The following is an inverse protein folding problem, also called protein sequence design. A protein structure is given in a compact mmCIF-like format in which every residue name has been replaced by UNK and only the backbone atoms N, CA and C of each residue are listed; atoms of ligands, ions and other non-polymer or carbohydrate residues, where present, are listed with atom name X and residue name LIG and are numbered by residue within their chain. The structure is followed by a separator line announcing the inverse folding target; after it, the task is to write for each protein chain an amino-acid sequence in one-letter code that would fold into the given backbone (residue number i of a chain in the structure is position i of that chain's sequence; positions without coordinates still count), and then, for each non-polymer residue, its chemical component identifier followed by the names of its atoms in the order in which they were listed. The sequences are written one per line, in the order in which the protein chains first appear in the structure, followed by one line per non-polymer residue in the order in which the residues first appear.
data_IF_442944781563
#
_entry.id   IF_442944781563
#
_cell.length_a   1.000
_cell.length_b   1.000
_cell.length_c   1.000
_cell.angle_alpha   90.00
_cell.angle_beta   90.00
_cell.angle_gamma   90.00
#
_symmetry.space_group_name_H-M   'P 1'
#
loop_
_entity.id
_entity.type
_entity.pdbx_description
1 polymer ?
#
# COMPACT_ATOMS: atom_id res chain seq x y z
N UNK A 1 -34.39 50.87 38.34
CA UNK A 1 -32.36 50.08 37.70
C UNK A 1 -33.05 48.20 37.58
N UNK A 2 -33.61 47.44 38.72
CA UNK A 2 -33.37 46.03 38.54
C UNK A 2 -34.65 45.60 37.27
N UNK A 3 -35.14 46.00 36.56
CA UNK A 3 -36.12 45.83 35.39
C UNK A 3 -34.94 45.62 34.15
N UNK A 4 -34.51 46.83 33.73
CA UNK A 4 -33.42 46.99 32.84
C UNK A 4 -32.46 46.01 32.81
N UNK A 5 -31.99 45.55 34.04
CA UNK A 5 -30.80 44.47 34.05
C UNK A 5 -31.24 43.31 33.75
N UNK A 6 -32.84 42.86 34.07
CA UNK A 6 -33.48 41.71 33.72
C UNK A 6 -33.62 41.57 32.44
N UNK A 7 -34.35 42.34 31.91
CA UNK A 7 -34.37 42.59 30.17
C UNK A 7 -33.07 42.16 29.59
N UNK A 8 -32.45 43.31 29.95
CA UNK A 8 -30.83 43.07 29.37
C UNK A 8 -29.90 41.96 29.39
N UNK A 9 -30.19 41.19 30.97
CA UNK A 9 -30.09 39.56 31.13
C UNK A 9 -30.96 38.90 30.16
N UNK A 10 -32.06 39.05 30.37
CA UNK A 10 -32.45 37.67 29.10
C UNK A 10 -32.03 38.02 27.23
N UNK A 11 -32.20 39.30 27.08
CA UNK A 11 -31.44 39.71 25.65
C UNK A 11 -30.38 38.83 25.60
N UNK A 12 -29.44 39.60 26.48
CA UNK A 12 -28.36 38.80 26.32
C UNK A 12 -27.98 37.09 26.29
N UNK A 13 -29.16 36.18 27.29
CA UNK A 13 -29.56 34.73 27.30
C UNK A 13 -29.67 34.63 25.61
N UNK A 14 -30.89 35.04 25.23
CA UNK A 14 -31.16 34.88 23.58
C UNK A 14 -29.70 35.21 22.64
N UNK A 15 -29.22 35.34 22.88
CA UNK A 15 -27.77 35.84 21.89
C UNK A 15 -27.17 35.19 22.08
N UNK A 16 -27.06 33.71 23.00
CA UNK A 16 -25.90 32.91 23.48
C UNK A 16 -26.54 31.55 22.75
N UNK A 17 -28.20 31.88 22.86
CA UNK A 17 -28.73 30.52 21.99
C UNK A 17 -28.97 30.24 20.17
N UNK A 18 -28.18 31.48 19.58
CA UNK A 18 -28.66 31.78 18.35
C UNK A 18 -27.16 30.76 17.74
N UNK A 19 -26.31 30.03 18.89
CA UNK A 19 -25.00 29.26 17.82
C UNK A 19 -25.33 28.21 17.55
N UNK A 20 -24.85 27.47 16.46
CA UNK A 20 -25.31 26.37 15.77
C UNK A 20 -26.69 25.99 14.73
N UNK A 21 -26.30 26.88 13.37
CA UNK A 21 -27.50 26.15 12.66
C UNK A 21 -26.44 25.70 11.41
N UNK A 22 -25.63 24.84 10.86
CA UNK A 22 -25.26 24.26 10.02
C UNK A 22 -25.51 23.12 10.04
N UNK A 23 -25.78 22.50 11.01
CA UNK A 23 -26.50 20.67 10.37
C UNK A 23 -26.92 20.25 9.87
N UNK A 24 -25.88 20.25 8.41
CA UNK A 24 -26.34 19.20 6.98
C UNK A 24 -26.90 17.50 7.73
N UNK A 25 -27.93 17.34 7.39
CA UNK A 25 -28.11 15.67 8.16
C UNK A 25 -27.76 14.81 7.31
N UNK A 26 -27.93 13.48 7.95
CA UNK A 26 -27.02 12.56 7.64
C UNK A 26 -27.65 12.10 6.29
N UNK A 27 -28.53 12.76 5.92
CA UNK A 27 -29.03 12.00 4.32
C UNK A 27 -28.81 13.39 3.34
N UNK A 28 -28.54 13.87 3.59
CA UNK A 28 -28.01 15.28 2.76
C UNK A 28 -26.76 14.90 2.54
N UNK A 29 -25.83 13.96 2.79
CA UNK A 29 -24.67 13.59 2.51
C UNK A 29 -24.64 12.37 1.89
N UNK A 30 -23.01 12.98 0.90
CA UNK A 30 -22.98 11.47 0.01
C UNK A 30 -21.53 11.32 0.38
N UNK A 31 -21.39 10.03 1.32
CA UNK A 31 -20.30 9.49 2.02
C UNK A 31 -18.99 9.16 1.12
N UNK A 32 -17.98 10.03 0.53
CA UNK A 32 -16.98 9.43 -0.45
C UNK A 32 -16.25 8.30 0.48
N UNK A 33 -15.93 6.79 -0.19
CA UNK A 33 -15.74 6.14 0.46
C UNK A 33 -14.47 5.38 -0.26
N UNK A 34 -14.41 5.46 -1.12
CA UNK A 34 -12.73 5.20 -2.61
C UNK A 34 -12.83 6.20 -3.49
N UNK A 35 -11.39 6.32 -3.74
CA UNK A 35 -11.44 7.24 -4.40
C UNK A 35 -10.44 6.76 -5.49
N UNK A 36 -10.54 6.39 -7.32
CA UNK A 36 -9.68 5.93 -7.81
C UNK A 36 -9.14 7.36 -8.63
N UNK A 37 -7.63 6.88 -9.27
CA UNK A 37 -7.24 8.32 -10.19
C UNK A 37 -6.26 7.97 -10.87
N UNK A 38 -6.85 8.53 -12.67
CA UNK A 38 -6.32 7.76 -13.92
C UNK A 38 -5.84 8.71 -14.78
N UNK A 39 -4.74 8.43 -15.17
CA UNK A 39 -4.36 9.66 -15.98
C UNK A 39 -5.22 9.86 -17.03
N UNK A 40 -6.03 10.87 -17.32
CA UNK A 40 -7.01 11.00 -18.25
C UNK A 40 -6.58 10.71 -19.95
N UNK A 41 -7.00 9.84 -20.70
CA UNK A 41 -7.11 9.54 -22.07
C UNK A 41 -7.32 11.05 -23.05
N UNK A 42 -6.73 11.33 -24.28
CA UNK A 42 -6.66 12.07 -25.12
C UNK A 42 -8.01 11.58 -26.20
N UNK A 43 -8.62 10.83 -25.75
CA UNK A 43 -9.75 10.10 -26.81
C UNK A 43 -11.27 10.48 -25.68
N UNK A 44 -11.14 11.64 -25.68
CA UNK A 44 -12.68 12.12 -25.82
C UNK A 44 -12.78 12.50 -23.85
N UNK A 45 -11.65 12.26 -23.19
CA UNK A 45 -11.82 13.01 -21.67
C UNK A 45 -11.10 14.73 -21.64
N UNK A 46 -12.14 15.53 -21.88
CA UNK A 46 -11.63 16.73 -22.10
C UNK A 46 -11.63 17.62 -20.50
N UNK A 47 -10.68 18.35 -20.23
CA UNK A 47 -10.83 18.76 -18.62
C UNK A 47 -12.28 19.43 -18.89
N UNK A 48 -12.93 19.43 -17.70
CA UNK A 48 -14.60 19.95 -17.32
C UNK A 48 -14.08 21.15 -16.55
N UNK A 49 -12.99 21.92 -16.17
CA UNK A 49 -12.21 23.17 -15.67
C UNK A 49 -11.32 23.69 -16.66
N UNK A 50 -10.93 25.12 -16.43
CA UNK A 50 -9.90 25.64 -17.07
C UNK A 50 -8.82 24.98 -16.43
N UNK A 51 -7.85 24.58 -17.52
CA UNK A 51 -6.73 23.36 -17.22
C UNK A 51 -5.42 24.26 -17.63
N UNK A 52 -4.67 24.43 -16.44
CA UNK A 52 -3.30 24.94 -16.60
C UNK A 52 -2.74 23.92 -17.26
N UNK A 53 -1.30 24.57 -17.54
CA UNK A 53 -0.17 23.53 -17.83
C UNK A 53 0.53 22.46 -16.76
N UNK A 54 0.53 23.14 -15.56
CA UNK A 54 1.15 22.73 -14.57
C UNK A 54 1.31 21.18 -14.42
N UNK A 55 0.01 20.97 -14.43
CA UNK A 55 -0.34 19.34 -14.25
C UNK A 55 -0.86 18.44 -15.02
N UNK A 56 -0.66 16.65 -15.41
CA UNK A 56 -1.39 16.29 -16.16
C UNK A 56 -2.97 16.53 -16.00
N UNK A 57 -3.49 15.92 -16.50
CA UNK A 57 -4.90 15.99 -16.36
C UNK A 57 -5.30 14.87 -15.72
N UNK A 58 -6.14 14.91 -14.70
CA UNK A 58 -6.29 12.85 -14.20
C UNK A 58 -7.59 13.16 -13.93
N UNK A 59 -8.23 11.97 -14.23
CA UNK A 59 -9.60 11.32 -14.04
C UNK A 59 -9.99 10.95 -12.87
N UNK A 60 -10.54 11.44 -12.44
CA UNK A 60 -10.94 10.67 -10.62
C UNK A 60 -12.52 9.94 -10.81
N UNK A 61 -12.72 8.65 -10.16
CA UNK A 61 -14.05 8.40 -10.00
C UNK A 61 -13.80 8.40 -8.09
N UNK A 62 -14.83 8.36 -8.01
CA UNK A 62 -15.24 8.61 -6.32
C UNK A 62 -16.51 7.53 -6.12
N UNK A 63 -16.22 6.85 -5.35
CA UNK A 63 -17.19 6.06 -4.90
C UNK A 63 -17.82 6.33 -3.63
N UNK A 64 -19.15 6.80 -4.16
CA UNK A 64 -20.33 7.53 -3.16
C UNK A 64 -21.26 6.46 -2.65
N UNK A 65 -21.31 6.36 -1.08
CA UNK A 65 -22.77 5.67 -0.63
C UNK A 65 -23.62 6.71 -0.07
N UNK A 66 -24.87 6.58 -0.07
CA UNK A 66 -26.11 7.18 -0.23
C UNK A 66 -26.99 6.67 0.83
N UNK A 67 -26.83 7.34 2.31
CA UNK A 67 -27.70 6.43 3.09
C UNK A 67 -29.17 6.03 3.36
N UNK A 68 -30.21 7.17 2.06
CA UNK A 68 -31.46 6.75 1.70
C UNK A 68 -31.33 5.54 1.16
N UNK A 69 -30.23 5.06 0.56
CA UNK A 69 -30.29 3.65 -0.23
C UNK A 69 -29.87 2.35 0.67
N UNK A 70 -29.62 2.49 1.85
CA UNK A 70 -29.79 2.07 3.36
C UNK A 70 -30.72 1.51 3.99
N UNK A 71 -31.89 2.23 4.07
CA UNK A 71 -33.32 2.00 4.56
C UNK A 71 -34.60 1.68 3.59
N UNK A 72 -34.01 1.29 2.92
CA UNK A 72 -35.32 0.69 1.79
C UNK A 72 -34.86 -0.76 1.96
N UNK A 73 -35.65 -1.49 3.21
CA UNK A 73 -35.85 -3.00 3.50
C UNK A 73 -37.12 -3.69 2.67
N UNK A 74 -36.83 -3.89 2.03
CA UNK A 74 -37.89 -4.91 0.96
C UNK A 74 -37.65 -4.56 -0.82
N UNK A 75 -37.21 -3.67 -0.91
CA UNK A 75 -36.66 -3.56 -2.73
C UNK A 75 -36.25 -4.36 -2.72
N UNK A 76 -36.02 -5.43 -3.92
CA UNK A 76 -34.91 -6.51 -4.76
C UNK A 76 -33.72 -5.06 -4.70
N UNK A 77 -32.43 -5.24 -4.64
CA UNK A 77 -31.51 -4.45 -5.12
C UNK A 77 -31.75 -4.38 -6.40
N UNK A 78 -31.90 -3.48 -6.69
CA UNK A 78 -31.31 -3.32 -8.35
C UNK A 78 -30.22 -3.27 -8.68
N UNK A 79 -29.63 -3.82 -9.51
CA UNK A 79 -28.28 -4.90 -10.19
C UNK A 79 -27.16 -3.58 -10.14
N UNK A 80 -27.55 -2.55 -9.53
CA UNK A 80 -26.51 -1.38 -8.64
C UNK A 80 -26.34 -1.23 -6.88
N UNK A 81 -24.92 -1.74 -6.50
CA UNK A 81 -25.45 -2.11 -5.19
C UNK A 81 -25.40 -0.59 -4.42
N UNK A 82 -25.67 -0.35 -3.20
CA UNK A 82 -25.96 0.89 -2.41
C UNK A 82 -24.92 1.79 -2.51
N UNK A 83 -24.33 2.09 -3.63
CA UNK A 83 -23.39 3.05 -4.11
C UNK A 83 -23.33 3.43 -5.65
N UNK A 84 -23.07 4.34 -5.91
CA UNK A 84 -22.71 5.61 -7.03
C UNK A 84 -21.14 5.72 -7.38
N UNK A 85 -20.52 5.26 -8.33
CA UNK A 85 -19.77 5.83 -9.08
C UNK A 85 -19.44 7.07 -10.07
N UNK A 86 -18.93 8.27 -9.82
CA UNK A 86 -19.58 9.58 -10.32
C UNK A 86 -17.78 9.89 -10.76
N UNK A 87 -17.79 10.14 -12.16
CA UNK A 87 -16.35 10.97 -12.67
C UNK A 87 -16.04 12.32 -12.50
N UNK A 88 -15.17 12.92 -12.72
CA UNK A 88 -14.77 14.20 -13.06
C UNK A 88 -13.44 14.04 -13.88
N UNK A 89 -13.07 14.99 -14.96
CA UNK A 89 -11.73 15.38 -15.42
C UNK A 89 -10.85 16.49 -14.70
N UNK A 90 -10.48 16.54 -14.33
CA UNK A 90 -9.62 18.10 -14.12
C UNK A 90 -8.12 17.99 -14.09
N UNK A 91 -7.15 18.76 -13.85
CA UNK A 91 -6.10 18.64 -13.42
C UNK A 91 -5.56 19.15 -11.89
N UNK A 92 -6.45 18.99 -11.16
CA UNK A 92 -6.59 18.69 -9.92
C UNK A 92 -7.83 18.12 -9.28
N UNK A 93 -7.39 17.39 -8.18
CA UNK A 93 -8.05 16.93 -7.27
C UNK A 93 -9.73 17.58 -6.71
N UNK A 94 -8.87 18.80 -6.49
CA UNK A 94 -9.72 19.98 -5.59
C UNK A 94 -11.07 20.57 -6.44
N UNK A 95 -10.48 20.67 -7.93
CA UNK A 95 -10.83 20.85 -9.07
C UNK A 95 -12.16 19.89 -9.14
N UNK A 96 -11.78 18.50 -9.26
CA UNK A 96 -12.59 17.44 -9.72
C UNK A 96 -14.06 17.30 -8.40
N UNK A 97 -13.65 17.12 -6.94
CA UNK A 97 -14.67 17.58 -6.27
C UNK A 97 -15.79 18.80 -6.40
N UNK A 98 -15.10 19.57 -6.82
CA UNK A 98 -16.06 21.27 -7.43
C UNK A 98 -16.76 20.48 -8.62
N UNK A 99 -16.38 19.76 -9.38
CA UNK A 99 -16.76 19.44 -10.72
C UNK A 99 -18.07 18.72 -10.37
N UNK A 100 -17.43 16.99 -9.16
CA UNK A 100 -18.27 16.57 -9.10
C UNK A 100 -19.62 17.19 -8.20
N UNK A 101 -19.86 18.09 -7.11
CA UNK A 101 -20.58 18.91 -6.36
C UNK A 101 -21.75 19.57 -7.46
N UNK A 102 -21.65 19.66 -8.69
CA UNK A 102 -22.25 20.05 -9.74
C UNK A 102 -23.24 18.88 -10.50
N UNK A 103 -22.90 17.98 -10.28
CA UNK A 103 -23.23 16.78 -10.79
C UNK A 103 -23.85 15.34 -9.33
N UNK A 104 -24.39 15.92 -8.35
CA UNK A 104 -25.17 15.28 -7.23
C UNK A 104 -25.10 16.26 -6.55
N UNK A 105 -26.74 15.63 -6.03
CA UNK A 105 -27.61 16.05 -4.88
C UNK A 105 -27.68 16.44 -3.99
N UNK A 106 -26.09 15.74 -3.54
CA UNK A 106 -25.89 15.54 -2.05
C UNK A 106 -24.67 16.19 -1.94
N UNK A 107 -24.12 16.75 -0.31
CA UNK A 107 -22.97 17.25 0.11
C UNK A 107 -21.86 16.29 -0.10
N UNK A 108 -20.61 16.36 -0.84
CA UNK A 108 -19.51 14.97 -0.18
C UNK A 108 -18.81 14.84 0.97
N UNK A 109 -18.95 14.20 1.15
CA UNK A 109 -18.21 13.75 2.87
C UNK A 109 -16.99 12.83 2.83
N UNK A 110 -16.27 13.60 3.06
CA UNK A 110 -14.77 12.58 3.31
C UNK A 110 -14.69 11.64 3.96
N UNK A 111 -14.46 11.90 5.51
CA UNK A 111 -14.03 11.52 6.60
C UNK A 111 -14.13 9.84 6.27
N UNK A 112 -14.87 9.12 5.53
CA UNK A 112 -15.27 7.97 5.44
C UNK A 112 -14.30 7.12 4.21
N UNK A 113 -13.54 8.27 3.77
CA UNK A 113 -12.46 7.04 2.50
C UNK A 113 -11.75 6.28 2.78
N UNK A 114 -11.97 4.72 3.10
CA UNK A 114 -11.16 3.98 2.77
C UNK A 114 -9.82 3.75 1.90
N UNK A 115 -9.74 3.93 1.09
CA UNK A 115 -8.90 3.78 -0.08
C UNK A 115 -8.92 4.44 -1.23
N UNK A 116 -7.57 5.03 -1.62
CA UNK A 116 -7.12 5.79 -2.79
C UNK A 116 -6.28 5.05 -3.68
N UNK A 117 -6.70 4.83 -5.21
CA UNK A 117 -6.22 4.12 -5.89
C UNK A 117 -5.85 4.52 -7.03
N UNK A 118 -4.10 4.87 -7.26
CA UNK A 118 -3.45 5.31 -8.54
C UNK A 118 -3.64 4.44 -9.39
N UNK A 119 -3.74 4.57 -10.75
CA UNK A 119 -3.44 4.06 -11.90
C UNK A 119 -1.58 4.20 -11.74
N UNK A 120 -0.85 3.20 -12.36
CA UNK A 120 0.42 3.46 -12.75
C UNK A 120 1.15 4.05 -13.71
N UNK A 121 0.18 3.92 -14.66
CA UNK A 121 0.60 5.40 -15.59
C UNK A 121 0.30 6.23 -15.41
N UNK A 122 -0.33 7.19 -14.86
CA UNK A 122 -1.03 8.28 -13.80
C UNK A 122 0.45 8.86 -13.33
N UNK A 123 1.36 7.91 -12.68
CA UNK A 123 2.65 8.00 -11.71
C UNK A 123 4.06 8.01 -12.20
N UNK A 124 3.90 7.94 -13.68
CA UNK A 124 5.14 7.88 -14.55
C UNK A 124 5.83 8.83 -14.25
N UNK A 125 5.32 10.06 -14.89
CA UNK A 125 5.96 11.19 -14.07
C UNK A 125 6.43 11.83 -13.09
N UNK A 126 7.22 12.67 -12.52
CA UNK A 126 7.84 13.01 -11.13
C UNK A 126 7.05 13.60 -10.37
N UNK A 127 7.03 13.87 -9.13
CA UNK A 127 5.78 14.65 -7.97
C UNK A 127 4.39 14.55 -8.31
N UNK A 128 4.15 13.82 -9.46
CA UNK A 128 2.56 13.79 -9.59
C UNK A 128 1.83 13.34 -8.69
N UNK A 129 2.55 11.84 -7.88
CA UNK A 129 1.73 11.48 -6.37
C UNK A 129 1.63 12.69 -5.36
N UNK A 130 2.56 13.22 -5.45
CA UNK A 130 2.90 14.39 -4.31
C UNK A 130 1.82 15.37 -4.39
N UNK A 131 1.68 16.32 -5.62
CA UNK A 131 0.64 17.13 -5.79
C UNK A 131 -0.49 16.53 -6.31
N UNK A 132 -0.75 15.68 -6.38
CA UNK A 132 -1.96 14.57 -6.82
C UNK A 132 -2.63 14.40 -4.95
N UNK A 133 -1.78 14.18 -4.15
CA UNK A 133 -2.07 13.81 -2.50
C UNK A 133 -2.01 15.40 -1.87
N UNK A 134 -1.68 16.54 -2.15
CA UNK A 134 -1.33 17.68 -1.47
C UNK A 134 -3.14 17.77 -0.93
N UNK A 135 -4.08 18.08 -1.93
CA UNK A 135 -6.01 17.94 -1.22
C UNK A 135 -5.80 17.04 0.39
N UNK A 136 -5.42 15.90 -0.08
CA UNK A 136 -5.82 15.12 1.48
C UNK A 136 -4.79 15.42 2.26
N UNK A 137 -3.56 15.83 2.36
CA UNK A 137 -2.86 16.42 3.41
C UNK A 137 -3.30 17.26 4.04
N UNK A 138 -3.76 18.22 3.38
CA UNK A 138 -3.90 20.01 3.63
C UNK A 138 -5.72 20.30 4.58
N UNK A 139 -6.85 19.10 3.73
CA UNK A 139 -8.08 18.93 4.41
C UNK A 139 -7.97 18.36 5.46
N UNK A 140 -8.63 19.20 5.99
CA UNK A 140 -8.98 18.79 7.98
C UNK A 140 -9.87 17.66 7.89
N UNK A 141 -10.64 17.44 6.52
CA UNK A 141 -12.10 16.65 6.67
C UNK A 141 -11.33 14.94 6.63
N UNK A 142 -9.96 15.29 6.40
CA UNK A 142 -9.63 13.88 5.97
C UNK A 142 -8.64 13.59 6.72
N UNK A 143 -9.10 11.85 6.93
CA UNK A 143 -8.24 11.31 7.66
C UNK A 143 -6.35 10.64 7.42
N UNK A 144 -5.59 10.69 8.24
CA UNK A 144 -4.76 9.53 8.04
C UNK A 144 -4.19 8.24 7.89
N UNK A 145 -5.55 7.39 8.12
CA UNK A 145 -5.41 6.36 8.41
C UNK A 145 -5.67 5.85 6.53
N UNK A 146 -6.23 6.51 5.77
CA UNK A 146 -6.52 6.48 4.55
C UNK A 146 -5.36 5.03 3.59
N UNK A 147 -5.52 4.28 3.10
CA UNK A 147 -5.01 3.27 2.87
C UNK A 147 -5.13 3.33 1.27
N UNK A 148 -3.58 3.66 0.76
CA UNK A 148 -3.17 3.80 -1.23
C UNK A 148 -2.87 2.86 -1.28
N UNK A 149 -3.00 2.36 -2.17
CA UNK A 149 -2.83 1.65 -3.63
C UNK A 149 -2.29 1.80 -5.20
N UNK A 150 -1.91 0.49 -5.79
CA UNK A 150 -1.73 1.13 -7.16
C UNK A 150 -2.40 0.03 -8.14
N UNK A 151 -2.63 0.47 -9.12
CA UNK A 151 -3.43 -0.19 -9.94
C UNK A 151 -2.91 -0.35 -11.16
N UNK A 152 -2.21 -1.56 -11.68
CA UNK A 152 -1.70 -1.90 -13.21
C UNK A 152 -2.48 -1.70 -14.09
N UNK A 153 -3.41 -1.11 -13.82
CA UNK A 153 -4.42 -1.00 -14.91
C UNK A 153 -5.25 0.29 -14.76
N UNK A 154 -6.34 0.76 -15.37
CA UNK A 154 -7.07 1.72 -14.83
C UNK A 154 -7.70 1.77 -13.52
N UNK A 155 -7.68 2.67 -12.85
CA UNK A 155 -7.61 2.36 -11.44
C UNK A 155 -9.18 2.57 -11.06
N UNK A 156 -9.82 3.17 -11.67
CA UNK A 156 -11.61 2.76 -11.84
C UNK A 156 -12.11 1.86 -12.50
N UNK A 157 -11.29 0.71 -12.75
CA UNK A 157 -11.94 -0.21 -13.01
C UNK A 157 -11.93 -1.16 -11.45
N UNK A 158 -10.79 -1.00 -11.07
CA UNK A 158 -10.78 -1.37 -9.51
C UNK A 158 -12.36 -1.23 -8.94
N UNK A 159 -12.82 0.07 -8.77
CA UNK A 159 -14.04 0.40 -8.08
C UNK A 159 -15.63 0.27 -8.53
N UNK A 160 -15.33 -0.46 -10.29
CA UNK A 160 -16.52 -1.40 -10.28
C UNK A 160 -16.61 -2.54 -10.91
N UNK A 161 -15.33 -3.12 -10.14
CA UNK A 161 -15.14 -4.47 -10.29
C UNK A 161 -16.94 -5.03 -9.03
N UNK A 162 -17.36 -6.42 -9.45
CA UNK A 162 -18.09 -6.79 -8.36
C UNK A 162 -17.76 -7.23 -6.94
N UNK A 163 -17.72 -7.08 -5.70
CA UNK A 163 -16.58 -7.33 -4.96
C UNK A 163 -17.24 -8.00 -3.96
N UNK A 164 -17.88 -9.20 -4.64
CA UNK A 164 -18.71 -10.16 -2.86
C UNK A 164 -17.59 -10.83 -2.30
N UNK A 165 -17.70 -10.86 -0.49
CA UNK A 165 -19.38 -10.67 -0.39
C UNK A 165 -19.57 -9.40 0.13
N UNK A 166 -18.68 -8.27 0.26
CA UNK A 166 -18.45 -6.78 0.61
C UNK A 166 -19.24 -6.10 0.20
N UNK A 167 -19.87 -5.82 -1.01
CA UNK A 167 -20.88 -5.16 -1.86
C UNK A 167 -20.07 -4.07 -2.77
N UNK A 168 -19.28 -3.50 -1.65
CA UNK A 168 -18.44 -2.15 -1.74
C UNK A 168 -16.93 -2.27 -2.65
N UNK A 169 -16.74 -2.42 -3.63
CA UNK A 169 -15.18 -2.55 -3.94
C UNK A 169 -14.51 -1.82 -3.23
N UNK A 170 -14.37 -0.39 -2.87
CA UNK A 170 -13.48 0.00 -1.66
C UNK A 170 -13.71 -0.56 -0.89
N UNK A 171 -14.28 -1.01 0.19
CA UNK A 171 -14.27 -1.78 1.40
C UNK A 171 -12.92 -3.11 1.42
N UNK A 172 -13.69 -4.04 0.14
CA UNK A 172 -13.52 -5.36 -0.54
C UNK A 172 -11.60 -4.95 -0.30
N UNK A 173 -11.01 -3.93 -0.98
CA UNK A 173 -10.07 -3.38 -1.29
C UNK A 173 -9.55 -3.26 -0.04
N UNK A 174 -10.23 -2.47 0.92
CA UNK A 174 -9.69 -2.60 2.46
C UNK A 174 -9.24 -3.22 3.16
N UNK A 175 -10.50 -4.88 3.09
CA UNK A 175 -10.62 -5.64 3.64
C UNK A 175 -9.07 -7.08 3.61
N UNK A 176 -9.25 -7.27 1.73
CA UNK A 176 -8.33 -8.44 1.59
C UNK A 176 -6.95 -7.38 1.75
N UNK A 177 -6.43 -6.43 1.44
CA UNK A 177 -5.47 -5.76 2.38
C UNK A 177 -4.76 -6.16 4.02
N UNK A 178 -5.74 -6.50 4.42
CA UNK A 178 -5.44 -6.81 6.03
C UNK A 178 -4.92 -8.58 5.76
N UNK A 179 -5.06 -9.22 4.80
CA UNK A 179 -4.28 -10.20 4.51
C UNK A 179 -2.91 -10.56 4.36
N UNK A 180 -2.25 -9.22 3.96
CA UNK A 180 -0.88 -9.06 3.75
C UNK A 180 0.06 -9.36 5.28
N UNK A 181 -0.36 -9.56 6.12
CA UNK A 181 -0.19 -10.48 7.50
C UNK A 181 0.08 -11.81 7.46
N UNK A 182 -0.64 -11.97 6.88
CA UNK A 182 -0.44 -13.60 6.33
C UNK A 182 0.44 -13.98 5.55
N UNK A 183 0.37 -13.25 4.28
CA UNK A 183 1.42 -13.50 3.31
C UNK A 183 2.16 -12.91 2.38
N UNK A 184 3.70 -12.94 2.76
CA UNK A 184 4.81 -12.32 2.39
C UNK A 184 4.54 -11.97 1.04
N UNK A 185 3.79 -12.85 -0.03
CA UNK A 185 4.12 -12.38 -1.42
C UNK A 185 3.44 -10.63 -1.88
N UNK A 186 1.98 -10.60 -0.75
CA UNK A 186 1.20 -9.04 -0.52
C UNK A 186 2.34 -8.20 0.25
N UNK A 187 2.07 -6.96 -0.24
CA UNK A 187 2.33 -5.97 0.52
C UNK A 187 1.65 -5.56 1.29
N UNK A 188 2.01 -4.82 3.20
CA UNK A 188 1.10 -4.09 3.71
C UNK A 188 0.38 -3.03 3.39
N UNK A 189 -0.89 -2.77 3.36
CA UNK A 189 -1.15 -1.37 3.27
C UNK A 189 -0.51 -0.36 3.43
N UNK A 190 0.13 0.75 2.81
CA UNK A 190 0.11 1.78 3.16
C UNK A 190 -0.53 3.08 3.83
N UNK A 191 -0.64 3.39 4.57
CA UNK A 191 -1.43 4.65 5.61
C UNK A 191 -1.04 6.02 4.83
N UNK A 192 -1.64 6.87 4.58
CA UNK A 192 -1.09 8.72 3.71
C UNK A 192 -0.89 8.61 5.06
N UNK A 193 -0.87 8.70 6.12
CA UNK A 193 0.10 9.74 7.43
C UNK A 193 1.49 9.03 7.36
N UNK A 194 1.42 7.60 6.84
CA UNK A 194 2.87 7.02 6.64
C UNK A 194 3.69 7.49 5.69
N UNK A 195 2.77 7.26 4.53
CA UNK A 195 3.65 7.80 3.16
C UNK A 195 4.12 9.65 3.38
N UNK A 196 3.14 10.34 4.19
CA UNK A 196 3.68 11.71 4.47
C UNK A 196 5.20 11.70 5.00
N UNK A 197 5.42 10.83 5.77
CA UNK A 197 6.63 11.15 6.58
C UNK A 197 7.70 10.35 5.64
N UNK A 198 7.45 9.79 5.08
CA UNK A 198 8.87 9.11 4.19
C UNK A 198 8.75 9.86 2.49
N UNK A 199 8.05 10.59 2.25
CA UNK A 199 8.18 12.18 1.36
C UNK A 199 8.66 13.15 1.75
N UNK A 200 8.54 13.16 3.15
CA UNK A 200 8.90 14.77 3.69
C UNK A 200 10.53 14.31 3.90
N UNK A 201 10.66 12.89 3.80
CA UNK A 201 12.13 12.43 4.42
C UNK A 201 12.64 12.63 3.32
N UNK A 202 12.40 12.39 1.68
CA UNK A 202 13.00 12.16 0.08
C UNK A 202 12.91 10.61 0.83
N UNK A 203 12.47 9.84 1.40
CA UNK A 203 12.93 8.24 1.33
C UNK A 203 12.02 7.55 0.63
N UNK A 204 12.76 6.91 -0.36
CA UNK A 204 12.34 5.70 -1.39
C UNK A 204 11.31 5.05 -0.65
N UNK A 205 10.06 4.69 -1.64
CA UNK A 205 8.92 4.04 -0.74
C UNK A 205 8.24 2.83 -1.56
N UNK A 206 7.61 1.92 -1.03
CA UNK A 206 6.78 0.71 -2.10
C UNK A 206 5.36 1.30 -1.65
N UNK A 207 3.88 0.54 -2.45
CA UNK A 207 2.88 0.48 -2.41
C UNK A 207 2.33 -0.65 -3.24
N UNK A 208 1.63 -1.16 -2.14
CA UNK A 208 0.98 -2.52 -3.08
C UNK A 208 0.15 -2.40 -4.15
N UNK A 209 0.46 -3.46 -4.74
CA UNK A 209 -0.24 -3.24 -6.30
C UNK A 209 -1.89 -4.23 -6.25
N UNK A 210 -2.63 -3.71 -6.61
CA UNK A 210 -4.05 -4.26 -7.16
C UNK A 210 -3.84 -4.43 -8.85
N UNK A 211 -4.43 -5.78 -9.04
CA UNK A 211 -4.53 -6.28 -10.52
C UNK A 211 -5.53 -6.47 -10.66
N UNK A 212 -6.26 -6.78 -11.68
CA UNK A 212 -8.26 -7.40 -12.11
C UNK A 212 -7.35 -9.11 -12.75
N UNK A 213 -8.11 -9.87 -12.26
CA UNK A 213 -8.12 -11.21 -12.75
C UNK A 213 -9.77 -11.89 -13.26
N UNK A 214 -10.01 -12.53 -13.81
CA UNK A 214 -11.25 -13.56 -14.48
C UNK A 214 -11.96 -13.66 -12.86
N UNK A 215 -11.47 -13.49 -11.74
CA UNK A 215 -11.62 -14.19 -10.55
C UNK A 215 -12.20 -12.89 -9.91
N UNK A 216 -11.79 -11.84 -10.28
CA UNK A 216 -11.97 -10.11 -9.34
C UNK A 216 -10.83 -9.46 -8.96
N UNK A 217 -10.87 -8.88 -7.69
CA UNK A 217 -9.22 -8.37 -7.67
C UNK A 217 -8.68 -9.16 -7.11
N UNK A 218 -6.96 -8.50 -7.14
CA UNK A 218 -6.48 -9.85 -6.44
C UNK A 218 -5.15 -8.56 -6.09
N UNK A 219 -4.83 -8.72 -5.02
CA UNK A 219 -3.08 -8.00 -4.52
C UNK A 219 -2.37 -8.96 -4.22
N UNK A 220 -1.36 -8.38 -4.71
CA UNK A 220 0.01 -8.88 -5.25
C UNK A 220 1.23 -7.99 -6.12
N UNK A 221 2.29 -8.04 -5.26
CA UNK A 221 3.79 -7.60 -5.51
C UNK A 221 3.39 -6.20 -4.68
N UNK A 222 4.11 -5.37 -5.29
CA UNK A 222 4.57 -3.73 -4.96
C UNK A 222 5.05 -2.93 -6.04
N UNK A 223 4.64 -1.69 -5.98
CA UNK A 223 4.55 -0.82 -7.01
C UNK A 223 6.19 -0.02 -6.04
N UNK A 224 7.37 0.32 -6.93
CA UNK A 224 8.70 0.69 -6.56
C UNK A 224 8.78 2.37 -6.57
N UNK A 225 8.62 3.43 -5.66
CA UNK A 225 8.79 4.72 -5.86
C UNK A 225 9.70 5.37 -5.68
N UNK A 226 11.32 6.13 -6.21
CA UNK A 226 11.70 6.73 -5.47
C UNK A 226 11.41 8.17 -4.66
N UNK A 227 12.15 8.25 -3.31
CA UNK A 227 11.73 9.11 -2.72
C UNK A 227 11.64 10.44 -2.94
N UNK A 228 12.87 10.98 -3.65
CA UNK A 228 13.43 12.42 -4.08
C UNK A 228 12.09 13.17 -5.13
N UNK A 229 11.41 12.24 -5.86
CA UNK A 229 10.15 13.20 -7.04
C UNK A 229 9.44 12.08 -6.68
N UNK A 230 9.27 11.41 -5.90
CA UNK A 230 7.79 10.86 -5.91
C UNK A 230 7.32 10.07 -7.33
N UNK A 231 8.15 9.43 -7.75
CA UNK A 231 8.32 8.62 -9.31
C UNK A 231 8.08 7.52 -9.25
N UNK A 232 7.03 6.68 -10.01
CA UNK A 232 7.14 5.30 -9.94
C UNK A 232 8.34 4.74 -11.00
N UNK A 233 8.96 3.96 -10.42
CA UNK A 233 10.33 3.86 -11.34
C UNK A 233 9.82 2.24 -11.91
N UNK A 234 8.87 1.70 -11.12
CA UNK A 234 8.67 0.02 -11.53
C UNK A 234 8.43 -0.97 -10.54
N UNK A 235 7.90 -2.00 -11.02
CA UNK A 235 7.18 -2.87 -9.61
C UNK A 235 8.22 -4.39 -9.64
N UNK A 236 7.68 -4.88 -8.45
CA UNK A 236 7.98 -6.00 -7.76
C UNK A 236 7.10 -6.76 -7.81
N UNK A 237 7.33 -7.93 -8.33
CA UNK A 237 6.32 -9.53 -8.42
C UNK A 237 5.84 -9.97 -6.61
N UNK A 238 5.17 -10.70 -6.75
CA UNK A 238 4.97 -11.13 -5.73
C UNK A 238 6.07 -12.15 -4.89
N UNK A 239 7.01 -12.76 -5.73
CA UNK A 239 7.87 -13.53 -5.11
C UNK A 239 9.53 -12.25 -4.47
N UNK A 240 9.32 -11.29 -5.28
CA UNK A 240 9.80 -10.32 -4.79
C UNK A 240 9.69 -9.44 -3.96
N UNK A 241 8.34 -9.57 -3.81
CA UNK A 241 7.78 -8.81 -2.46
C UNK A 241 7.89 -9.39 -1.21
N UNK A 242 8.10 -10.65 -1.45
CA UNK A 242 8.28 -11.93 -0.64
C UNK A 242 10.05 -11.59 -0.06
N UNK A 243 10.52 -11.29 -0.68
CA UNK A 243 11.87 -10.46 -0.43
C UNK A 243 12.18 -9.63 0.20
N UNK A 244 11.68 -8.37 -0.78
CA UNK A 244 11.24 -7.22 0.27
C UNK A 244 10.79 -7.07 1.87
N UNK A 245 9.83 -7.90 1.79
CA UNK A 245 9.07 -8.03 3.52
C UNK A 245 10.29 -8.55 4.38
N UNK A 246 11.15 -9.51 4.01
CA UNK A 246 11.72 -10.32 4.64
C UNK A 246 12.99 -9.04 4.84
N UNK A 247 13.26 -8.60 4.01
CA UNK A 247 14.69 -7.66 4.36
C UNK A 247 13.82 -6.49 5.08
N UNK A 248 12.83 -5.92 5.04
CA UNK A 248 12.53 -4.67 5.66
C UNK A 248 12.09 -4.95 7.10
N UNK A 249 12.11 -6.48 7.49
CA UNK A 249 11.60 -7.43 8.63
C UNK A 249 10.12 -6.71 9.07
N UNK A 250 9.42 -6.61 8.09
CA UNK A 250 7.66 -6.28 8.24
C UNK A 250 7.89 -8.38 9.09
N UNK A 251 6.85 -8.24 9.75
CA UNK A 251 6.34 -9.50 10.88
C UNK A 251 5.13 -10.06 9.70
N UNK A 252 5.45 -10.67 8.88
CA UNK A 252 4.57 -11.40 7.89
C UNK A 252 4.24 -12.90 7.89
N UNK A 253 3.33 -13.15 8.06
CA UNK A 253 3.56 -14.96 7.68
C UNK A 253 3.51 -15.38 6.59
N UNK A 254 3.30 -17.07 5.99
CA UNK A 254 3.37 -17.23 5.34
C UNK A 254 3.52 -18.16 4.96
N UNK A 255 3.95 -18.96 3.72
CA UNK A 255 4.58 -20.01 3.02
C UNK A 255 5.98 -20.13 2.26
N UNK A 256 6.64 -21.26 2.33
CA UNK A 256 7.81 -21.16 1.33
C UNK A 256 7.52 -22.85 0.92
N UNK A 257 7.57 -23.06 -0.95
CA UNK A 257 7.61 -24.47 -0.70
C UNK A 257 9.10 -24.28 -1.86
N UNK A 258 9.63 -25.66 -1.03
CA UNK A 258 11.04 -26.31 -1.96
C UNK A 258 10.58 -27.50 -2.65
N UNK A 259 11.16 -27.96 -3.51
CA UNK A 259 11.44 -28.84 -3.98
C UNK A 259 12.92 -29.92 -4.40
N UNK A 260 12.95 -31.03 -3.40
CA UNK A 260 14.35 -31.55 -4.30
C UNK A 260 14.35 -32.93 -4.58
N UNK A 261 14.16 -33.11 -5.76
CA UNK A 261 14.18 -34.57 -6.85
C UNK A 261 12.81 -34.89 -6.49
N UNK A 262 12.09 -36.06 -6.18
CA UNK A 262 10.54 -36.54 -5.91
C UNK A 262 9.87 -35.91 -4.76
N UNK A 263 10.40 -35.19 -3.75
CA UNK A 263 10.51 -34.77 -2.51
C UNK A 263 9.61 -32.89 -2.84
N UNK A 264 8.40 -32.85 -2.07
CA UNK A 264 8.07 -31.78 -2.11
C UNK A 264 7.63 -31.15 -0.31
N UNK A 265 7.84 -30.05 0.05
CA UNK A 265 7.90 -29.57 1.34
C UNK A 265 7.59 -27.72 0.97
N UNK A 266 6.04 -28.07 1.76
CA UNK A 266 5.59 -26.91 2.23
C UNK A 266 5.99 -26.45 4.00
N UNK A 267 7.26 -25.41 3.74
CA UNK A 267 6.97 -24.60 4.81
C UNK A 267 6.49 -23.32 5.40
N UNK A 268 5.59 -23.40 6.53
CA UNK A 268 4.39 -22.39 6.65
C UNK A 268 5.31 -21.15 8.17
N UNK A 269 5.49 -20.27 7.56
CA UNK A 269 6.63 -19.52 8.37
C UNK A 269 5.37 -19.03 9.49
N UNK A 270 5.38 -18.97 10.76
CA UNK A 270 4.73 -18.80 11.86
C UNK A 270 5.76 -16.80 12.30
N UNK A 271 6.61 -16.85 12.22
CA UNK A 271 7.20 -16.01 13.39
C UNK A 271 8.46 -15.39 12.28
N UNK A 272 8.63 -14.19 12.02
CA UNK A 272 9.48 -13.36 11.27
C UNK A 272 10.50 -12.47 12.39
N UNK A 273 11.84 -13.17 12.12
CA UNK A 273 13.19 -11.40 13.00
C UNK A 273 14.13 -11.52 12.21
N UNK A 274 14.80 -10.17 11.87
CA UNK A 274 15.83 -9.80 11.11
C UNK A 274 16.69 -9.04 12.32
N UNK A 275 18.08 -9.30 11.63
CA UNK A 275 19.17 -8.59 12.11
C UNK A 275 19.91 -7.73 11.20
N UNK A 276 20.56 -6.69 10.75
CA UNK A 276 21.37 -6.26 10.23
C UNK A 276 22.68 -5.34 10.57
N UNK A 277 23.58 -6.56 9.88
CA UNK A 277 25.01 -5.40 10.22
C UNK A 277 25.40 -4.67 9.06
N UNK A 278 25.77 -3.48 9.72
CA UNK A 278 26.74 -2.70 8.76
C UNK A 278 28.11 -2.15 8.87
N UNK A 279 28.64 -2.40 7.97
CA UNK A 279 30.37 -2.79 7.69
C UNK A 279 30.43 -1.55 6.89
N UNK A 280 31.31 -0.27 7.39
CA UNK A 280 31.40 1.25 6.28
C UNK A 280 32.79 1.42 6.30
N UNK A 281 33.73 0.47 5.79
CA UNK A 281 35.08 0.11 5.53
C UNK A 281 35.56 1.15 4.12
N UNK A 282 34.12 1.06 3.46
CA UNK A 282 34.82 2.00 2.18
C UNK A 282 33.21 2.35 2.82
N UNK A 283 33.41 3.82 2.66
CA UNK A 283 32.43 4.85 2.58
C UNK A 283 30.77 4.72 1.04
N UNK A 284 31.68 4.54 0.30
CA UNK A 284 30.77 4.80 -1.19
C UNK A 284 30.52 3.03 -1.13
N UNK A 285 30.86 2.34 -0.69
CA UNK A 285 30.93 0.80 -0.90
C UNK A 285 30.59 -0.18 0.48
N UNK A 286 29.45 0.32 0.88
CA UNK A 286 29.41 -0.19 2.10
C UNK A 286 29.13 -1.87 2.07
N UNK A 287 28.78 -2.71 3.33
CA UNK A 287 29.13 -4.06 3.29
C UNK A 287 27.87 -4.23 4.23
N UNK A 288 26.27 -4.44 4.21
CA UNK A 288 25.06 -5.32 4.67
C UNK A 288 25.11 -6.86 4.61
N UNK A 289 25.47 -7.03 5.96
CA UNK A 289 24.96 -8.86 5.99
C UNK A 289 23.39 -8.39 7.02
N UNK A 290 22.62 -9.44 6.50
CA UNK A 290 21.39 -9.04 7.06
C UNK A 290 20.58 -10.81 7.64
N UNK A 291 20.80 -10.51 8.31
CA UNK A 291 20.15 -12.01 8.94
C UNK A 291 18.43 -12.05 9.27
N UNK A 292 18.17 -13.02 8.71
CA UNK A 292 16.46 -13.89 8.57
C UNK A 292 16.21 -14.90 9.57
N UNK A 293 15.74 -14.46 10.42
CA UNK A 293 15.17 -15.98 11.45
C UNK A 293 14.08 -16.04 10.89
N UNK A 294 13.75 -17.45 11.10
CA UNK A 294 12.65 -17.94 10.62
C UNK A 294 12.03 -18.95 11.38
N UNK A 295 10.76 -18.75 12.16
CA UNK A 295 10.21 -19.79 12.69
C UNK A 295 9.04 -20.44 12.94
N UNK A 296 8.64 -21.37 12.57
CA UNK A 296 7.46 -22.15 11.78
C UNK A 296 7.76 -23.62 11.80
N UNK A 297 6.90 -24.17 10.56
CA UNK A 297 6.26 -25.53 10.51
C UNK A 297 6.50 -26.14 9.67
N UNK A 298 6.23 -27.30 9.10
CA UNK A 298 6.17 -28.14 7.97
C UNK A 298 4.56 -28.28 7.58
N UNK A 299 4.10 -27.28 6.56
CA UNK A 299 2.96 -27.82 6.49
C UNK A 299 2.48 -28.95 5.97
N UNK A 300 2.93 -29.15 5.09
CA UNK A 300 3.27 -30.41 4.05
C UNK A 300 4.66 -30.53 3.55
N UNK A 301 4.39 -32.59 3.51
CA UNK A 301 5.85 -33.10 2.97
C UNK A 301 4.90 -34.26 2.54
N UNK A 302 5.25 -34.03 0.94
CA UNK A 302 4.75 -35.26 -0.25
C UNK A 302 6.43 -35.99 -0.63
N UNK A 303 6.08 -37.58 -0.29
CA UNK A 303 6.94 -38.08 -0.39
C UNK A 303 6.86 -39.37 -1.41
N UNK A 304 7.52 -39.27 -2.64
CA UNK A 304 6.72 -40.44 -3.31
C UNK A 304 7.72 -41.51 -3.28
N UNK A 305 7.02 -42.75 -3.76
CA UNK A 305 7.54 -44.38 -3.19
C UNK A 305 9.05 -44.42 -3.90
N UNK A 306 9.96 -44.79 -3.06
CA UNK A 306 11.54 -44.91 -2.69
C UNK A 306 12.48 -44.29 -3.51
N UNK A 307 11.51 -43.00 -2.59
CA UNK A 307 12.34 -41.58 -2.22
C UNK A 307 12.98 -41.68 -0.59
N UNK A 308 14.02 -41.47 -0.29
CA UNK A 308 14.76 -41.11 1.09
C UNK A 308 14.45 -39.73 1.56
N UNK A 309 13.50 -39.71 2.78
CA UNK A 309 13.13 -38.54 3.22
C UNK A 309 14.45 -38.01 3.68
N UNK A 310 14.20 -36.74 3.74
CA UNK A 310 15.29 -35.62 4.47
C UNK A 310 15.37 -35.57 5.52
N UNK A 311 15.79 -35.39 6.39
CA UNK A 311 16.45 -35.15 7.99
C UNK A 311 15.59 -33.75 8.27
N UNK A 312 15.40 -33.35 9.61
CA UNK A 312 14.99 -31.37 9.79
C UNK A 312 15.73 -30.81 9.57
N UNK A 313 17.02 -31.30 9.68
CA UNK A 313 18.69 -30.90 9.64
C UNK A 313 18.86 -30.50 8.00
N UNK A 314 19.00 -31.70 7.09
CA UNK A 314 18.77 -31.32 5.36
C UNK A 314 17.57 -30.40 5.03
N UNK A 315 16.61 -30.53 6.14
CA UNK A 315 15.37 -29.58 5.02
C UNK A 315 15.62 -28.74 5.58
N UNK A 316 16.18 -27.66 6.78
CA UNK A 316 16.37 -26.93 7.17
C UNK A 316 17.62 -26.26 6.34
N UNK A 317 18.39 -26.60 5.91
CA UNK A 317 19.87 -26.58 5.57
C UNK A 317 19.14 -25.53 3.78
N UNK A 318 18.80 -27.08 3.16
CA UNK A 318 18.30 -25.98 2.10
C UNK A 318 17.12 -25.60 1.86
N UNK A 319 16.33 -25.41 2.27
CA UNK A 319 14.91 -24.26 2.62
C UNK A 319 16.40 -23.03 2.88
N UNK A 320 17.19 -22.83 4.05
CA UNK A 320 17.82 -21.79 3.87
C UNK A 320 18.58 -21.51 2.73
N UNK A 321 18.94 -22.65 1.88
CA UNK A 321 19.57 -21.70 0.94
C UNK A 321 18.90 -21.41 -0.56
N UNK A 322 17.69 -22.00 -0.71
CA UNK A 322 16.22 -21.40 -1.58
C UNK A 322 15.78 -20.55 -1.43
N UNK A 323 15.77 -20.13 0.18
CA UNK A 323 15.34 -19.06 0.36
C UNK A 323 15.96 -17.63 -0.01
N UNK A 324 17.16 -17.87 0.45
CA UNK A 324 18.50 -16.91 0.12
C UNK A 324 18.75 -16.64 -1.15
N UNK A 325 18.43 -17.43 -1.85
CA UNK A 325 18.76 -17.39 -3.61
C UNK A 325 17.88 -16.83 -3.95
N UNK A 326 15.86 -16.82 -3.28
CA UNK A 326 15.50 -16.02 -3.77
C UNK A 326 15.07 -14.17 -2.86
N UNK A 327 15.61 -14.36 -2.07
CA UNK A 327 15.85 -13.00 -1.40
C UNK A 327 17.17 -11.82 -2.47
N UNK A 328 18.16 -13.32 -3.09
CA UNK A 328 19.41 -12.22 -3.24
C UNK A 328 18.84 -11.84 -4.74
N UNK A 329 18.22 -12.60 -5.44
CA UNK A 329 17.21 -11.94 -6.87
C UNK A 329 16.32 -11.05 -6.54
N UNK A 330 15.72 -10.81 -5.32
CA UNK A 330 15.32 -9.52 -5.16
C UNK A 330 15.99 -8.33 -4.59
N UNK A 331 17.32 -8.25 -4.30
CA UNK A 331 18.01 -7.19 -3.92
C UNK A 331 18.66 -7.28 -5.19
N UNK A 332 19.07 -7.67 -6.11
CA UNK A 332 19.81 -8.14 -7.37
C UNK A 332 18.54 -6.82 -8.46
N UNK A 333 17.20 -7.08 -8.48
CA UNK A 333 16.25 -6.42 -9.20
C UNK A 333 16.46 -4.60 -8.85
N UNK A 334 15.79 -4.57 -7.07
CA UNK A 334 16.25 -3.42 -6.57
C UNK A 334 17.45 -2.64 -6.59
N UNK A 335 18.47 -3.72 -6.18
CA UNK A 335 19.78 -2.46 -6.77
C UNK A 335 20.46 -2.15 -8.18
N UNK A 336 19.94 -3.25 -9.44
CA UNK A 336 20.62 -3.09 -10.48
C UNK A 336 19.63 -2.98 -11.71
N UNK A 337 18.24 -3.04 -11.32
CA UNK A 337 17.18 -2.10 -12.76
C UNK A 337 16.58 -1.21 -11.99
N UNK A 338 16.10 -1.12 -10.64
CA UNK A 338 15.31 -0.08 -9.93
C UNK A 338 15.84 0.48 -9.20
N UNK A 339 17.46 0.20 -8.96
CA UNK A 339 18.36 1.60 -8.31
C UNK A 339 17.70 2.50 -7.51
N UNK A 340 17.04 1.84 -6.50
CA UNK A 340 16.04 2.95 -4.93
C UNK A 340 16.12 2.16 -3.83
N UNK A 341 16.44 2.81 -2.83
CA UNK A 341 16.47 2.42 -1.42
C UNK A 341 15.45 2.08 -1.16
N UNK A 342 14.18 0.87 -1.25
CA UNK A 342 13.26 0.61 -0.49
C UNK A 342 13.38 -0.25 0.65
N UNK A 343 14.41 -0.81 0.76
CA UNK A 343 14.98 -1.83 2.18
C UNK A 343 15.46 -0.66 3.26
N UNK A 344 15.88 0.26 3.29
CA UNK A 344 15.95 1.28 4.16
C UNK A 344 17.36 1.12 4.61
N UNK A 345 18.63 0.95 3.86
CA UNK A 345 19.55 0.53 4.37
C UNK A 345 20.57 1.56 4.42
N UNK A 346 19.74 2.95 4.17
CA UNK A 346 20.67 4.25 4.14
C UNK A 346 20.41 4.34 5.72
N UNK A 347 19.42 4.62 6.01
CA UNK A 347 19.00 4.73 7.30
C UNK A 347 19.85 4.14 8.38
N UNK A 348 20.29 2.80 8.25
CA UNK A 348 21.11 2.07 9.03
C UNK A 348 22.66 2.47 9.02
N UNK A 349 22.83 2.90 7.76
CA UNK A 349 24.31 3.82 7.41
C UNK A 349 24.19 5.06 8.43
N UNK A 350 23.46 5.69 8.22
CA UNK A 350 22.90 7.11 8.78
C UNK A 350 22.87 7.02 10.22
N UNK A 351 22.45 5.97 10.81
CA UNK A 351 22.52 5.89 12.46
C UNK A 351 23.77 5.35 12.80
N UNK A 352 24.66 4.54 12.17
CA UNK A 352 25.99 3.78 12.48
C UNK A 352 27.01 5.33 12.33
N UNK A 353 27.11 6.08 11.13
CA UNK A 353 27.98 6.46 11.04
C UNK A 353 27.49 8.36 10.02
N UNK A 354 26.61 9.03 11.15
CA UNK A 354 26.49 10.21 10.56
C UNK A 354 27.28 11.02 9.82
N UNK A 355 28.41 11.24 10.68
CA UNK A 355 29.03 12.52 9.30
C UNK A 355 29.61 12.02 8.14
N UNK A 356 29.86 10.53 8.04
CA UNK A 356 30.10 10.40 6.88
C UNK A 356 28.72 10.25 5.91
N UNK A 357 27.43 9.81 6.21
CA UNK A 357 26.17 9.87 5.74
C UNK A 357 25.82 11.09 5.03
N UNK A 358 26.26 12.15 5.43
CA UNK A 358 26.32 13.45 5.31
C UNK A 358 26.77 14.04 3.85
N UNK A 359 28.12 12.98 3.47
CA UNK A 359 28.98 13.37 2.91
C UNK A 359 28.47 12.64 1.39
N UNK A 360 27.49 11.48 1.97
CA UNK A 360 26.94 10.66 0.60
C UNK A 360 25.63 10.56 0.06
N UNK A 361 25.20 11.01 1.33
CA UNK A 361 23.19 11.11 1.31
C UNK A 361 23.06 11.32 0.03
N UNK A 362 23.30 12.32 -0.65
CA UNK A 362 23.10 13.19 -1.98
C UNK A 362 23.28 12.17 -3.45
N UNK A 363 24.08 10.93 -2.96
CA UNK A 363 24.47 10.00 -3.79
C UNK A 363 24.04 8.88 -3.53
N UNK A 364 23.27 8.58 -2.74
CA UNK A 364 23.43 6.96 -2.19
C UNK A 364 21.98 6.60 -3.22
N UNK A 365 21.27 7.00 -3.38
CA UNK A 365 20.24 5.96 -4.25
C UNK A 365 19.62 6.96 -5.76
N UNK A 366 20.74 7.67 -5.79
CA UNK A 366 20.33 9.16 -6.74
C UNK A 366 21.92 9.17 -7.61
N UNK A 367 22.33 10.00 -7.60
CA UNK A 367 23.52 10.44 -8.91
C UNK A 367 24.31 9.63 -9.15
N UNK A 368 25.40 9.02 -8.52
CA UNK A 368 26.52 7.68 -8.73
C UNK A 368 26.17 7.00 -7.53
N UNK A 369 24.85 6.92 -7.47
CA UNK A 369 24.42 5.83 -6.44
C UNK A 369 24.91 4.75 -6.06
N UNK A 370 25.37 5.08 -5.04
CA UNK A 370 26.21 3.83 -3.66
C UNK A 370 25.52 2.82 -3.30
N UNK A 371 24.19 2.87 -3.43
CA UNK A 371 23.47 2.14 -3.15
C UNK A 371 23.29 0.83 -4.21
N UNK A 372 23.20 0.99 -5.42
CA UNK A 372 23.16 -0.13 -6.71
C UNK A 372 24.67 -0.67 -6.14
N UNK A 373 25.68 -0.27 -5.98
CA UNK A 373 27.24 -0.68 -5.83
C UNK A 373 27.70 -1.00 -4.01
N UNK A 374 26.44 -0.84 -3.21
CA UNK A 374 26.34 -1.94 -2.10
C UNK A 374 26.49 -2.76 -2.12
N UNK A 375 27.48 -4.14 -1.11
CA UNK A 375 27.31 -5.69 -0.79
C UNK A 375 26.43 -6.25 0.11
N UNK A 376 25.45 -6.45 -0.29
CA UNK A 376 24.06 -6.80 0.35
C UNK A 376 24.00 -8.40 0.36
N UNK A 377 24.49 -8.53 1.57
CA UNK A 377 24.20 -10.45 1.89
C UNK A 377 23.12 -10.70 2.65
N UNK A 378 22.55 -11.58 2.45
CA UNK A 378 21.18 -12.48 3.28
C UNK A 378 22.02 -13.71 3.51
N UNK A 379 21.36 -14.02 4.87
CA UNK A 379 21.96 -14.87 5.25
C UNK A 379 20.65 -15.70 6.11
N UNK A 380 19.78 -16.86 6.42
CA UNK A 380 18.38 -17.11 6.45
C UNK A 380 18.76 -18.34 7.32
N UNK A 381 17.51 -18.36 8.47
CA UNK A 381 18.14 -19.28 9.75
C UNK A 381 16.36 -19.82 10.18
N UNK A 382 16.06 -21.00 9.09
CA UNK A 382 14.50 -21.55 9.69
C UNK A 382 15.36 -22.57 10.72
N UNK A 383 13.97 -22.09 11.72
CA UNK A 383 13.81 -23.25 12.50
C UNK A 383 12.44 -23.94 12.59
N UNK A 384 12.73 -25.37 12.96
CA UNK A 384 11.10 -25.79 12.42
C UNK A 384 11.13 -26.57 13.56
N UNK A 385 10.06 -25.75 13.97
CA UNK A 385 9.32 -26.24 15.43
C UNK A 385 8.82 -27.13 15.46
N UNK A 386 7.95 -27.61 14.80
CA UNK A 386 7.70 -28.88 14.93
C UNK A 386 7.19 -29.64 13.36
N UNK A 387 7.93 -31.00 13.12
CA UNK A 387 7.03 -31.74 12.09
C UNK A 387 5.85 -32.34 11.72
N UNK A 388 5.11 -32.00 12.93
CA UNK A 388 3.25 -32.33 12.93
C UNK A 388 3.53 -33.73 13.42
N UNK A 389 2.36 -34.08 14.04
CA UNK A 389 2.11 -36.18 14.96
C UNK A 389 1.89 -36.84 13.50
N UNK A 390 2.31 -36.65 12.24
CA UNK A 390 1.82 -37.72 11.19
C UNK A 390 3.20 -37.62 10.62
N UNK A 391 3.53 -39.24 10.86
CA UNK A 391 4.58 -39.55 9.90
C UNK A 391 4.16 -39.41 8.56
N UNK A 392 5.05 -39.12 7.22
CA UNK A 392 5.14 -39.08 6.16
C UNK A 392 4.15 -39.88 5.37
N UNK A 393 3.36 -39.98 4.91
CA UNK A 393 2.49 -40.53 4.14
C UNK A 393 3.20 -41.13 2.66
N UNK A 394 3.22 -42.33 3.01
CA UNK A 394 4.25 -42.67 1.61
C UNK A 394 2.89 -43.44 0.53
N UNK A 395 2.78 -42.29 -0.47
CA UNK A 395 1.82 -42.82 -1.24
C UNK A 395 2.51 -43.90 -2.67
#
# INVERSE_FOLDING_TARGET
MNLLLKIMSCLFLILLISGCSERQEIEERGFVVGVALDKATNKGEKSETTTTSYSPLIKGTYQIVLPSSLTQQGSKPSSGGNYININATADSVFAQIRVISKKISRSLFFPHIEVLIFSEDLLKKPFVLEDTLDVFFRDHEMRRNIRIFISKGRAEEILKQSAKPENLPSKYVSMISNHAQKNAQMLEAVRIGDLQEKMSADRSFVLPILGLTRQGIKMEGAAVFRGKDTKFVGSLNGMETLGLNYIVGKKVGGFFKIKKGNQLIVFEIREMRRKIHTFLTNPTKPKFVIDVYLDGTLAEVYLRKDTKAMSSEEISKYLASEMEKQIQKTIKVVQKDLKVDVFGLGEYYKRQNYKQWIKIKKNWDQGQNYFSTSNVIVRVHPSIEHTGSVLPVRR
#
